data_IF_360544935416
#
_entry.id   IF_360544935416
#
_cell.length_a   1.000
_cell.length_b   1.000
_cell.length_c   1.000
_cell.angle_alpha   90.00
_cell.angle_beta   90.00
_cell.angle_gamma   90.00
#
_symmetry.space_group_name_H-M   'P 1'
#
loop_
_entity.id
_entity.type
_entity.pdbx_description
1 polymer ?
#
# COMPACT_ATOMS: atom_id res chain seq x y z
N UNK A 1 -15.68 -6.22 24.49
CA UNK A 1 -14.45 -7.49 24.38
C UNK A 1 -13.31 -6.95 25.26
N UNK A 2 -12.54 -7.59 25.58
CA UNK A 2 -11.25 -7.18 26.25
C UNK A 2 -10.43 -6.61 25.36
N UNK A 3 -9.22 -5.93 25.64
CA UNK A 3 -8.10 -5.30 25.08
C UNK A 3 -7.38 -7.25 24.32
N UNK A 4 -6.94 -7.45 25.54
CA UNK A 4 -6.27 -9.15 24.54
C UNK A 4 -6.91 -9.37 23.82
N UNK A 5 -8.00 -9.95 23.65
CA UNK A 5 -9.33 -10.26 22.50
C UNK A 5 -9.08 -9.58 21.33
N UNK A 6 -8.60 -8.58 21.16
CA UNK A 6 -8.95 -8.02 20.12
C UNK A 6 -7.83 -7.95 19.67
N UNK A 7 -6.43 -7.72 20.45
CA UNK A 7 -5.05 -7.92 19.99
C UNK A 7 -4.98 -9.00 18.99
N UNK A 8 -5.38 -10.18 19.69
CA UNK A 8 -5.45 -11.43 19.13
C UNK A 8 -5.65 -11.63 17.72
N UNK A 9 -6.65 -11.16 17.98
CA UNK A 9 -7.90 -10.88 16.36
C UNK A 9 -7.22 -10.20 15.62
N UNK A 10 -6.61 -9.26 15.74
CA UNK A 10 -6.00 -8.75 15.04
C UNK A 10 -4.85 -9.34 14.45
N UNK A 11 -3.69 -9.83 15.30
CA UNK A 11 -2.77 -10.97 14.93
C UNK A 11 -3.10 -11.99 14.11
N UNK A 12 -4.25 -12.81 14.35
CA UNK A 12 -5.06 -13.63 13.57
C UNK A 12 -5.29 -13.29 11.94
N UNK A 13 -5.97 -11.56 12.31
CA UNK A 13 -6.32 -11.07 10.26
C UNK A 13 -4.59 -10.52 9.72
N UNK A 14 -3.48 -10.10 10.60
CA UNK A 14 -2.90 -9.82 9.75
C UNK A 14 -2.00 -11.19 9.47
N UNK A 15 -2.13 -12.68 9.93
CA UNK A 15 -1.50 -13.62 9.72
C UNK A 15 -2.02 -14.34 8.05
N UNK A 16 -3.09 -14.13 8.10
CA UNK A 16 -4.29 -14.89 7.13
C UNK A 16 -4.23 -14.04 6.24
N UNK A 17 -3.77 -12.37 6.41
CA UNK A 17 -3.30 -11.46 4.91
C UNK A 17 -2.14 -12.35 4.46
N UNK A 18 -1.46 -12.53 5.23
CA UNK A 18 0.09 -12.62 4.66
C UNK A 18 0.24 -14.23 4.05
N UNK A 19 -0.74 -15.36 4.79
CA UNK A 19 -0.87 -16.31 3.94
C UNK A 19 -1.72 -16.14 2.54
N UNK A 20 -2.59 -15.34 2.79
CA UNK A 20 -3.34 -15.56 1.42
C UNK A 20 -2.66 -14.57 -0.06
N UNK A 21 -1.79 -14.01 0.47
CA UNK A 21 -0.95 -12.90 -0.29
C UNK A 21 0.64 -14.32 -0.60
N UNK A 22 0.92 -14.52 -0.06
CA UNK A 22 1.86 -15.66 0.19
C UNK A 22 1.68 -16.74 -0.61
N UNK A 23 0.94 -17.38 -0.21
CA UNK A 23 0.70 -18.89 -0.65
C UNK A 23 -0.06 -19.09 -1.32
N UNK A 24 -1.37 -18.26 -1.29
CA UNK A 24 -2.61 -18.06 -1.93
C UNK A 24 -2.14 -17.57 -3.95
N UNK A 25 -1.01 -16.35 -3.18
CA UNK A 25 -0.27 -15.84 -4.69
C UNK A 25 -1.80 -14.90 -4.99
N UNK A 26 -2.80 -14.42 -3.81
CA UNK A 26 -3.75 -12.95 -4.11
C UNK A 26 -3.14 -12.07 -4.47
N UNK A 27 -3.98 -10.62 -5.01
CA UNK A 27 -3.98 -9.86 -4.97
C UNK A 27 -3.98 -9.16 -3.34
N UNK A 28 -2.99 -8.14 -3.17
CA UNK A 28 -3.14 -7.74 -1.73
C UNK A 28 -4.73 -7.10 -1.61
N UNK A 29 -5.01 -6.81 -2.22
CA UNK A 29 -6.52 -5.84 -2.34
C UNK A 29 -7.74 -6.97 -1.89
N UNK A 30 -7.58 -8.29 -2.51
CA UNK A 30 -8.58 -9.08 -2.82
C UNK A 30 -8.34 -9.80 -1.09
N UNK A 31 -6.94 -9.93 -0.88
CA UNK A 31 -6.80 -10.38 0.43
C UNK A 31 -7.72 -9.62 1.74
N UNK A 32 -7.06 -8.48 1.63
CA UNK A 32 -8.05 -7.81 2.58
C UNK A 32 -9.16 -7.49 2.60
N UNK A 33 -9.66 -7.29 1.53
CA UNK A 33 -11.29 -7.31 1.45
C UNK A 33 -12.40 -9.10 2.10
N UNK A 34 -11.25 -10.07 1.73
CA UNK A 34 -11.72 -11.15 2.52
C UNK A 34 -11.78 -11.07 4.13
N UNK A 35 -10.53 -10.58 4.37
CA UNK A 35 -10.45 -11.24 5.68
C UNK A 35 -11.15 -10.15 6.56
N UNK A 36 -11.47 -8.72 5.63
CA UNK A 36 -12.26 -8.19 6.26
C UNK A 36 -13.53 -8.52 6.61
N UNK A 37 -13.96 -8.88 5.65
CA UNK A 37 -15.44 -9.50 5.50
C UNK A 37 -15.59 -10.53 6.35
N UNK A 38 -14.25 -11.81 6.70
CA UNK A 38 -14.93 -12.54 7.39
C UNK A 38 -14.86 -11.95 8.89
N UNK A 39 -13.85 -10.72 9.58
CA UNK A 39 -13.95 -9.92 10.53
C UNK A 39 -15.09 -9.43 11.13
N UNK A 40 -15.66 -8.74 9.87
CA UNK A 40 -17.12 -7.98 10.38
C UNK A 40 -18.37 -9.29 10.38
N UNK A 41 -18.08 -10.66 9.69
CA UNK A 41 -18.56 -11.25 10.06
C UNK A 41 -18.93 -11.97 11.78
N UNK A 42 -17.35 -11.72 12.00
CA UNK A 42 -17.26 -12.36 13.58
C UNK A 42 -17.38 -10.71 14.45
N UNK A 43 -17.50 -9.83 14.23
CA UNK A 43 -17.80 -8.93 15.06
C UNK A 43 -19.16 -7.77 14.93
N UNK A 44 -19.58 -7.98 13.97
CA UNK A 44 -20.90 -7.10 13.64
C UNK A 44 -22.11 -7.94 13.55
N UNK A 45 -23.36 -7.08 13.01
CA UNK A 45 -24.27 -7.79 12.99
C UNK A 45 -24.89 -7.88 11.49
N UNK A 46 -24.93 -8.95 10.87
CA UNK A 46 -25.36 -9.13 9.27
C UNK A 46 -25.75 -7.92 8.62
N UNK A 47 -26.71 -6.96 8.90
CA UNK A 47 -27.25 -5.95 8.64
C UNK A 47 -26.36 -4.48 8.31
N UNK A 48 -25.29 -4.73 9.26
CA UNK A 48 -24.18 -3.41 8.94
C UNK A 48 -23.16 -3.97 8.25
N UNK A 49 -22.95 -4.95 8.01
CA UNK A 49 -21.69 -5.36 7.57
C UNK A 49 -21.14 -4.87 6.18
N UNK A 50 -22.01 -5.12 5.21
CA UNK A 50 -21.66 -4.04 3.71
C UNK A 50 -21.29 -2.60 4.33
N UNK A 51 -22.34 -1.85 4.92
CA UNK A 51 -22.28 -0.65 5.34
C UNK A 51 -21.07 -0.23 5.89
N UNK A 52 -20.53 -0.78 6.87
CA UNK A 52 -19.14 -0.45 7.19
C UNK A 52 -18.12 -0.61 7.02
N UNK A 53 -18.01 -1.68 6.04
CA UNK A 53 -16.59 -1.76 4.74
C UNK A 53 -16.83 -1.11 3.78
N UNK A 54 -18.03 -0.69 3.33
CA UNK A 54 -18.21 0.48 2.26
C UNK A 54 -17.84 1.87 2.99
N UNK A 55 -18.46 2.34 4.17
CA UNK A 55 -17.85 3.35 4.96
C UNK A 55 -16.45 3.44 5.29
N UNK A 56 -16.10 2.74 5.86
CA UNK A 56 -14.43 2.78 6.01
C UNK A 56 -13.65 2.75 4.71
N UNK A 57 -14.28 1.81 3.79
CA UNK A 57 -13.36 1.99 2.48
C UNK A 57 -13.71 2.95 1.34
N UNK A 58 -14.28 3.47 1.68
CA UNK A 58 -15.08 5.11 0.78
C UNK A 58 -14.10 6.08 1.80
N UNK A 59 -14.44 6.07 3.07
CA UNK A 59 -14.07 7.18 3.50
C UNK A 59 -12.34 7.39 3.45
N UNK A 60 -11.62 6.30 3.31
CA UNK A 60 -10.13 6.12 3.06
C UNK A 60 -9.55 6.28 1.53
N UNK A 61 -10.39 6.17 0.68
CA UNK A 61 -10.46 6.29 -1.21
C UNK A 61 -10.79 7.50 -0.80
N UNK A 62 -11.70 8.02 -0.37
CA UNK A 62 -11.91 9.70 -0.37
C UNK A 62 -10.84 10.54 -0.12
N UNK A 63 -10.25 10.29 1.29
CA UNK A 63 -8.97 10.81 1.97
C UNK A 63 -8.01 10.82 0.90
N UNK A 64 -7.21 9.37 0.65
CA UNK A 64 -6.10 9.04 -0.37
C UNK A 64 -6.16 8.86 -1.50
N UNK A 65 -7.23 8.37 -1.92
CA UNK A 65 -7.45 8.05 -3.40
C UNK A 65 -7.06 9.00 -4.77
N UNK A 66 -7.52 9.69 -4.44
CA UNK A 66 -7.63 10.85 -5.65
C UNK A 66 -5.24 11.32 -5.55
N UNK A 67 -5.20 11.58 -4.60
CA UNK A 67 -3.25 10.96 -4.45
C UNK A 67 -2.85 10.22 -4.84
N UNK A 68 -3.36 8.86 -4.90
CA UNK A 68 -3.13 7.90 -4.85
C UNK A 68 -2.84 7.60 -6.56
N UNK A 69 -4.03 8.10 -7.25
CA UNK A 69 -3.86 8.36 -8.43
C UNK A 69 -3.32 8.91 -9.50
N UNK A 70 -3.39 10.75 -9.03
CA UNK A 70 -2.62 11.22 -9.20
C UNK A 70 -1.00 11.02 -9.24
N UNK A 71 -0.48 10.54 -8.05
CA UNK A 71 1.01 9.70 -7.86
C UNK A 71 1.14 8.82 -9.20
N UNK A 72 0.30 7.75 -8.99
CA UNK A 72 0.69 6.54 -10.36
C UNK A 72 0.66 7.72 -11.84
N UNK A 73 0.06 8.53 -12.00
CA UNK A 73 0.21 9.26 -12.97
C UNK A 73 1.45 9.62 -13.36
N UNK A 74 2.01 10.55 -12.25
CA UNK A 74 3.27 10.91 -12.37
C UNK A 74 4.28 10.48 -12.52
N UNK A 75 4.19 9.08 -11.59
CA UNK A 75 5.24 7.75 -11.48
C UNK A 75 5.30 7.26 -12.88
N UNK A 76 4.12 6.48 -13.87
CA UNK A 76 4.03 6.43 -14.90
C UNK A 76 4.86 7.59 -16.15
N UNK A 77 4.36 8.49 -15.96
CA UNK A 77 4.49 9.33 -16.84
C UNK A 77 6.32 9.53 -16.86
N UNK A 78 6.97 9.94 -15.47
CA UNK A 78 8.18 10.00 -15.68
C UNK A 78 9.02 8.63 -16.07
N UNK A 79 8.53 7.25 -15.92
CA UNK A 79 8.81 6.16 -16.29
C UNK A 79 9.04 6.29 -17.75
N UNK A 80 8.08 6.90 -18.68
CA UNK A 80 7.68 6.37 -20.22
C UNK A 80 8.65 7.58 -20.82
N UNK A 81 8.75 8.65 -19.81
CA UNK A 81 9.75 10.22 -20.71
C UNK A 81 10.47 9.58 -20.11
N UNK A 82 11.35 8.76 -19.61
CA UNK A 82 12.64 8.36 -19.29
C UNK A 82 13.29 9.86 -18.61
N UNK A 83 12.21 10.33 -17.56
CA UNK A 83 13.15 10.84 -16.72
C UNK A 83 13.19 10.27 -15.22
N UNK A 84 12.69 9.22 -15.10
CA UNK A 84 13.52 8.01 -13.66
C UNK A 84 14.94 8.00 -14.14
N UNK A 85 15.60 7.40 -15.26
CA UNK A 85 16.42 7.19 -15.95
C UNK A 85 17.55 8.48 -15.69
N UNK A 86 17.19 9.88 -16.50
CA UNK A 86 17.88 10.71 -16.38
C UNK A 86 17.90 10.99 -14.67
N UNK A 87 17.21 10.97 -14.18
CA UNK A 87 17.27 11.01 -12.45
C UNK A 87 18.43 10.08 -11.94
N UNK A 88 18.25 8.70 -12.11
CA UNK A 88 19.04 7.62 -11.81
C UNK A 88 20.61 8.02 -12.43
N UNK A 89 20.80 8.38 -13.19
CA UNK A 89 21.93 8.64 -14.12
C UNK A 89 22.43 9.84 -13.68
N UNK A 90 21.93 10.89 -12.72
CA UNK A 90 22.16 11.87 -12.08
C UNK A 90 23.09 11.34 -11.32
N UNK A 91 22.37 10.88 -9.95
CA UNK A 91 22.81 10.38 -8.93
C UNK A 91 23.66 9.73 -9.26
N UNK A 92 23.64 8.39 -9.66
CA UNK A 92 24.89 7.72 -9.89
C UNK A 92 26.27 8.44 -10.73
N UNK A 93 26.14 9.68 -11.40
CA UNK A 93 27.25 10.04 -11.35
C UNK A 93 27.73 11.08 -10.34
N UNK A 94 27.55 11.14 -9.28
CA UNK A 94 27.44 11.97 -8.66
C UNK A 94 27.77 10.54 -7.11
N UNK A 95 27.45 9.55 -6.92
CA UNK A 95 28.05 8.44 -6.10
C UNK A 95 28.84 8.03 -6.55
N UNK A 96 28.84 7.29 -7.98
CA UNK A 96 30.38 6.73 -8.66
C UNK A 96 29.26 5.11 -8.68
N UNK A 97 29.64 4.15 -9.89
CA UNK A 97 29.43 2.80 -10.12
C UNK A 97 29.49 2.10 -9.21
N UNK A 98 30.71 2.34 -8.31
CA UNK A 98 30.91 1.38 -7.23
C UNK A 98 29.65 1.69 -5.78
N UNK A 99 28.53 2.53 -6.13
CA UNK A 99 27.32 2.13 -4.76
C UNK A 99 26.21 2.37 -5.65
N UNK A 100 26.21 1.99 -6.89
CA UNK A 100 25.17 1.78 -7.60
C UNK A 100 23.19 1.11 -7.20
N UNK A 101 23.60 0.56 -5.79
CA UNK A 101 22.56 -0.05 -5.28
C UNK A 101 22.23 0.88 -4.20
N UNK A 102 22.80 1.94 -3.89
CA UNK A 102 22.25 3.04 -2.72
C UNK A 102 21.60 4.52 -3.78
N UNK A 103 22.87 4.20 -4.72
CA UNK A 103 22.12 5.70 -6.04
C UNK A 103 20.40 4.98 -6.88
N UNK A 104 20.83 3.76 -6.72
CA UNK A 104 19.06 3.30 -7.48
C UNK A 104 18.10 3.60 -6.11
N UNK A 105 18.82 3.27 -4.86
CA UNK A 105 17.52 3.51 -3.83
C UNK A 105 17.46 4.86 -3.25
N UNK A 106 17.75 5.95 -3.47
CA UNK A 106 17.54 7.00 -3.42
C UNK A 106 17.11 7.78 -4.61
N UNK A 107 17.05 6.93 -5.71
CA UNK A 107 16.99 7.54 -6.95
C UNK A 107 14.65 6.66 -6.91
N UNK A 108 14.34 5.75 -6.33
CA UNK A 108 13.49 5.32 -6.37
C UNK A 108 12.54 6.31 -4.87
N UNK A 109 14.08 6.73 -3.75
CA UNK A 109 13.16 7.33 -2.57
C UNK A 109 12.57 8.23 -3.50
N UNK A 110 12.94 9.29 -4.32
CA UNK A 110 12.93 10.89 -4.36
C UNK A 110 11.83 10.56 -5.64
N UNK A 111 11.24 9.80 -6.35
CA UNK A 111 10.72 9.15 -7.14
C UNK A 111 9.53 8.44 -6.74
N UNK A 112 9.85 8.01 -5.68
CA UNK A 112 8.82 7.40 -4.56
C UNK A 112 7.65 8.41 -4.09
N UNK A 113 8.69 9.52 -3.60
CA UNK A 113 8.33 10.22 -2.87
C UNK A 113 6.94 11.48 -2.85
N UNK A 114 6.40 11.92 -4.25
CA UNK A 114 5.11 12.02 -4.78
C UNK A 114 4.40 10.86 -5.20
N UNK A 115 4.74 9.26 -5.16
CA UNK A 115 3.93 8.35 -4.89
C UNK A 115 2.89 7.72 -4.05
N UNK A 116 3.90 8.23 -2.57
CA UNK A 116 3.49 7.59 -1.11
C UNK A 116 3.02 8.72 -0.57
N UNK A 117 3.50 10.07 -0.40
CA UNK A 117 3.61 11.04 0.39
C UNK A 117 2.54 11.06 1.35
N UNK A 118 1.18 10.56 0.56
CA UNK A 118 0.20 10.83 2.31
C UNK A 118 -0.39 9.41 2.87
N UNK A 119 -0.03 8.39 2.21
CA UNK A 119 -0.06 7.20 2.77
C UNK A 119 0.84 6.65 4.23
N UNK A 120 1.24 8.13 4.90
CA UNK A 120 2.14 7.72 6.11
C UNK A 120 2.14 9.02 6.77
N UNK A 121 1.08 10.51 6.76
CA UNK A 121 1.48 11.84 7.52
C UNK A 121 -0.29 11.47 8.17
#
# INVERSE_FOLDING_TARGET
MSAAAISILVLICIILIIILTTRLKLHAFIALFIVSLLLAFTTLPAGTIIKTIKDGFGGTMGSIGFLIILGAIIGITLDKTGGTLSIAGYILSKTGEKRSPAALGITGFITGLPIFCDSGL
#
